data_IF_207438176002
#
_entry.id   IF_207438176002
#
_cell.length_a   1.000
_cell.length_b   1.000
_cell.length_c   1.000
_cell.angle_alpha   90.00
_cell.angle_beta   90.00
_cell.angle_gamma   90.00
#
_symmetry.space_group_name_H-M   'P 1'
#
loop_
_entity.id
_entity.type
_entity.pdbx_description
1 polymer ?
#
# COMPACT_ATOMS: atom_id res chain seq x y z
N UNK A 1 -9.14 -4.16 -12.17
CA UNK A 1 -9.02 -2.78 -12.42
C UNK A 1 -8.88 -1.81 -11.15
N UNK A 2 -9.14 -1.78 -10.07
CA UNK A 2 -8.54 -0.96 -8.99
C UNK A 2 -7.24 -1.06 -8.54
N UNK A 3 -6.35 -2.36 -8.37
CA UNK A 3 -4.97 -2.12 -7.70
C UNK A 3 -4.21 -1.77 -9.36
N UNK A 4 -4.30 -1.62 -10.24
CA UNK A 4 -3.81 -1.24 -11.73
C UNK A 4 -4.20 -0.08 -11.78
N UNK A 5 -5.01 0.87 -11.24
CA UNK A 5 -5.30 2.42 -11.02
C UNK A 5 -4.22 2.93 -10.23
N UNK A 6 -4.49 1.94 -9.20
CA UNK A 6 -3.48 2.81 -8.10
C UNK A 6 -2.25 2.34 -8.64
N UNK A 7 -1.73 1.08 -8.54
CA UNK A 7 0.00 1.31 -9.25
C UNK A 7 0.10 2.42 -10.53
N UNK A 8 -0.71 2.82 -11.31
CA UNK A 8 -0.38 3.46 -12.53
C UNK A 8 -0.32 4.82 -11.57
N UNK A 9 -1.11 5.40 -10.62
CA UNK A 9 -1.15 6.87 -10.50
C UNK A 9 0.59 6.54 -9.28
N UNK A 10 0.74 5.79 -8.46
CA UNK A 10 2.37 5.99 -8.23
C UNK A 10 3.35 5.87 -9.12
N UNK A 11 3.24 5.39 -10.36
CA UNK A 11 3.99 5.09 -11.34
C UNK A 11 4.29 6.61 -11.65
N UNK A 12 3.10 7.05 -12.57
CA UNK A 12 3.30 7.99 -13.83
C UNK A 12 3.23 9.32 -12.84
N UNK A 13 2.09 9.71 -11.84
CA UNK A 13 1.95 10.82 -11.02
C UNK A 13 2.95 11.24 -10.06
N UNK A 14 3.30 10.06 -9.01
CA UNK A 14 3.93 10.26 -7.70
C UNK A 14 5.48 9.59 -8.21
N UNK A 15 5.68 9.14 -8.77
CA UNK A 15 7.24 8.26 -9.60
C UNK A 15 7.92 7.27 -8.54
N UNK A 16 7.14 6.73 -7.50
CA UNK A 16 7.29 5.53 -7.57
C UNK A 16 7.70 4.49 -7.67
N UNK A 17 8.44 3.85 -7.86
CA UNK A 17 8.75 2.76 -8.83
C UNK A 17 9.06 1.44 -8.01
N UNK A 18 9.11 2.00 -6.87
CA UNK A 18 9.42 0.52 -5.75
C UNK A 18 8.49 0.16 -5.00
N UNK A 19 7.99 -0.98 -4.87
CA UNK A 19 7.08 -1.58 -3.90
C UNK A 19 7.13 -3.01 -3.78
N UNK A 20 6.82 -3.03 -2.46
CA UNK A 20 6.14 -4.77 -2.08
C UNK A 20 4.71 -4.99 -2.20
N UNK A 21 4.14 -6.56 -2.96
CA UNK A 21 2.72 -6.28 -2.56
C UNK A 21 2.78 -7.69 -1.99
N UNK A 22 1.97 -7.36 -1.30
CA UNK A 22 1.61 -8.56 -0.41
C UNK A 22 -0.61 -8.99 -0.85
N UNK A 23 -1.01 -10.79 -0.41
CA UNK A 23 -2.27 -10.17 -0.54
C UNK A 23 -2.46 -11.33 0.84
N UNK A 24 -3.84 -11.18 1.87
CA UNK A 24 -4.22 -11.34 2.59
C UNK A 24 -5.79 -12.19 2.34
N UNK A 25 -5.41 -13.80 2.25
CA UNK A 25 -6.66 -14.33 2.04
C UNK A 25 -7.20 -14.77 2.97
N UNK A 26 -8.20 -14.97 3.03
CA UNK A 26 -9.02 -16.20 4.20
C UNK A 26 -8.33 -17.66 4.70
N UNK A 27 -8.43 -18.07 5.56
CA UNK A 27 -7.86 -18.98 5.54
C UNK A 27 -8.67 -20.62 5.00
N UNK A 28 -7.88 -21.47 4.33
CA UNK A 28 -8.96 -22.44 3.46
C UNK A 28 -9.15 -23.74 4.37
N UNK A 29 -9.81 -23.64 5.74
CA UNK A 29 -9.95 -24.76 6.41
C UNK A 29 -10.93 -24.50 6.47
N UNK A 30 -11.83 -25.86 6.14
CA UNK A 30 -13.11 -25.88 6.73
C UNK A 30 -13.94 -25.18 8.24
N UNK A 31 -12.71 -24.63 9.39
CA UNK A 31 -13.53 -24.06 10.08
C UNK A 31 -13.73 -22.27 10.21
N UNK A 32 -13.42 -21.96 8.58
CA UNK A 32 -13.68 -20.78 8.61
C UNK A 32 -15.35 -20.28 8.41
N UNK A 33 -16.43 -21.40 8.63
CA UNK A 33 -18.02 -21.51 7.96
C UNK A 33 -18.99 -20.61 8.57
N UNK A 34 -17.95 -20.55 10.16
CA UNK A 34 -18.66 -19.98 11.05
C UNK A 34 -18.87 -18.30 11.26
N UNK A 35 -18.59 -17.72 10.40
CA UNK A 35 -19.73 -16.02 10.16
C UNK A 35 -18.69 -15.02 10.65
N UNK A 36 -16.60 -14.87 10.64
CA UNK A 36 -15.86 -14.23 10.55
C UNK A 36 -14.67 -14.32 9.28
N UNK A 37 -15.23 -14.10 8.36
CA UNK A 37 -13.73 -14.54 7.42
C UNK A 37 -13.25 -13.16 6.95
N UNK A 38 -12.50 -13.11 7.57
CA UNK A 38 -11.38 -11.82 6.86
C UNK A 38 -11.77 -11.24 5.52
N UNK A 39 -11.84 -10.36 5.50
CA UNK A 39 -11.51 -9.31 3.52
C UNK A 39 -10.41 -9.91 3.06
N UNK A 40 -10.57 -10.89 1.85
CA UNK A 40 -9.21 -10.15 0.96
C UNK A 40 -9.23 -9.02 0.74
N UNK A 41 -7.63 -8.31 1.64
CA UNK A 41 -7.08 -7.47 1.74
C UNK A 41 -5.70 -7.68 0.41
N UNK A 42 -5.33 -6.99 -0.37
CA UNK A 42 -4.53 -6.35 -1.25
C UNK A 42 -3.99 -5.20 -0.36
N UNK A 43 -2.44 -5.30 0.11
CA UNK A 43 -1.48 -4.48 0.52
C UNK A 43 0.05 -3.99 -0.43
N UNK A 44 -0.21 -2.98 -0.85
CA UNK A 44 1.30 -2.79 -1.39
C UNK A 44 1.83 -1.73 -0.56
N UNK A 45 2.87 -1.61 -0.45
CA UNK A 45 3.72 -0.95 0.57
C UNK A 45 5.21 -0.29 -0.29
N UNK A 46 4.85 1.08 -0.36
CA UNK A 46 5.60 1.61 -1.61
C UNK A 46 7.14 2.11 -0.49
N UNK A 47 8.47 2.10 -0.70
CA UNK A 47 9.94 2.33 -0.23
C UNK A 47 9.74 3.62 -0.76
N UNK A 48 10.40 4.60 0.47
CA UNK A 48 10.98 6.05 0.17
C UNK A 48 11.57 6.17 -0.95
N UNK A 49 12.31 7.08 -1.80
CA UNK A 49 13.24 7.29 -2.61
C UNK A 49 14.40 7.03 -2.31
N UNK A 50 15.44 6.04 -2.75
CA UNK A 50 16.63 5.77 -2.35
C UNK A 50 18.03 6.92 -2.11
N UNK A 51 17.29 8.38 -2.27
CA UNK A 51 18.02 9.33 -2.55
C UNK A 51 17.74 10.45 -0.94
N UNK A 52 16.67 9.50 -0.19
CA UNK A 52 16.29 9.51 0.97
C UNK A 52 16.95 9.28 2.08
N UNK A 53 17.40 9.75 2.75
CA UNK A 53 18.70 9.18 4.04
C UNK A 53 17.58 7.57 5.03
N UNK A 54 16.18 8.17 5.21
CA UNK A 54 15.64 7.86 6.10
C UNK A 54 14.54 6.99 5.23
N UNK A 55 15.38 6.16 4.30
CA UNK A 55 14.12 5.16 3.12
C UNK A 55 13.93 4.18 3.77
N UNK A 56 15.22 3.19 5.00
CA UNK A 56 14.95 1.76 5.47
C UNK A 56 14.77 1.69 6.59
N UNK A 57 13.72 0.41 6.70
CA UNK A 57 13.42 0.19 8.46
C UNK A 57 14.83 0.18 8.98
N UNK A 58 15.13 0.88 9.92
CA UNK A 58 15.78 0.91 11.07
C UNK A 58 14.94 0.18 11.96
N UNK A 59 16.72 0.11 13.03
CA UNK A 59 16.19 -0.27 14.67
C UNK A 59 14.76 -0.04 15.46
N UNK A 60 14.37 1.15 15.22
CA UNK A 60 12.74 1.46 15.98
C UNK A 60 12.06 1.04 15.36
N UNK A 61 12.13 1.09 13.76
CA UNK A 61 11.02 0.32 12.82
C UNK A 61 10.39 -1.29 13.07
N UNK A 62 11.62 -1.71 13.43
CA UNK A 62 12.09 -3.15 14.36
C UNK A 62 10.94 -3.30 15.47
N UNK A 63 11.45 -2.67 16.67
CA UNK A 63 11.07 -2.67 18.00
C UNK A 63 10.02 -1.85 18.19
N UNK A 64 9.96 -1.05 17.49
CA UNK A 64 8.42 -0.23 18.08
C UNK A 64 7.31 0.24 16.60
N UNK A 65 6.89 0.94 16.52
CA UNK A 65 5.99 1.23 15.21
C UNK A 65 6.61 1.76 13.71
N UNK A 66 6.55 1.34 12.76
CA UNK A 66 6.93 2.16 11.56
C UNK A 66 7.10 3.70 11.61
N UNK A 67 7.90 4.60 10.83
CA UNK A 67 8.10 5.55 11.27
C UNK A 67 7.23 5.75 9.80
N UNK A 68 5.76 6.52 9.92
CA UNK A 68 5.27 6.83 8.36
C UNK A 68 6.18 8.05 7.72
N UNK A 69 6.83 7.86 6.87
CA UNK A 69 7.57 9.14 5.97
C UNK A 69 7.09 10.04 5.00
N UNK A 70 5.62 10.14 4.92
CA UNK A 70 4.43 10.70 4.32
C UNK A 70 3.16 11.04 4.71
N UNK A 71 2.73 12.33 4.59
CA UNK A 71 1.34 12.62 5.49
C UNK A 71 0.46 11.19 4.11
N UNK A 72 -0.85 10.77 4.97
CA UNK A 72 -1.31 9.64 4.80
C UNK A 72 -2.54 10.64 4.02
N UNK A 73 -3.26 11.52 4.41
CA UNK A 73 -4.09 12.86 3.75
C UNK A 73 -3.90 13.29 2.54
N UNK A 74 -2.38 13.42 2.99
CA UNK A 74 -2.02 13.75 1.39
C UNK A 74 -2.38 12.87 0.34
N UNK A 75 -1.54 11.91 0.77
CA UNK A 75 -1.39 10.65 -0.28
C UNK A 75 -2.60 9.93 -0.99
N UNK A 76 -3.72 10.18 0.31
CA UNK A 76 -5.28 9.86 0.23
C UNK A 76 -5.57 10.71 -1.06
N UNK A 77 -5.60 11.96 -0.87
CA UNK A 77 -6.06 12.97 -2.08
C UNK A 77 -5.49 12.85 -3.24
N UNK A 78 -4.11 12.41 -3.14
CA UNK A 78 -3.47 12.08 -4.71
C UNK A 78 -3.76 10.95 -4.94
N UNK A 79 -4.09 10.30 -4.74
CA UNK A 79 -4.60 8.75 -5.19
C UNK A 79 -5.89 8.54 -5.75
N UNK A 80 -6.68 9.94 -5.29
CA UNK A 80 -8.48 9.68 -5.26
C UNK A 80 -7.92 10.28 -6.95
N UNK A 81 -7.99 11.84 -7.12
CA UNK A 81 -7.39 12.78 -8.04
C UNK A 81 -6.50 11.65 -9.83
N UNK A 82 -5.84 10.55 -9.07
CA UNK A 82 -4.65 10.49 -9.69
C UNK A 82 -6.01 9.01 -10.54
N UNK A 83 -6.61 8.16 -9.34
CA UNK A 83 -7.88 7.41 -10.36
C UNK A 83 -8.83 8.19 -11.08
N UNK A 84 -9.29 9.03 -10.80
CA UNK A 84 -10.38 9.87 -11.48
C UNK A 84 -9.91 10.48 -12.36
N UNK A 85 -8.55 10.86 -12.88
CA UNK A 85 -8.23 11.16 -14.53
C UNK A 85 -8.22 9.65 -15.02
N UNK A 86 -8.15 8.57 -14.65
CA UNK A 86 -7.91 7.57 -15.54
C UNK A 86 -8.90 6.75 -15.42
N UNK A 87 -10.33 6.91 -14.65
CA UNK A 87 -11.48 6.55 -14.88
C UNK A 87 -12.42 6.90 -15.76
N UNK A 88 -12.00 8.57 -16.33
CA UNK A 88 -12.88 8.75 -17.29
C UNK A 88 -12.44 7.90 -18.75
#
# INVERSE_FOLDING_TARGET
KALHLVLQTFVDDLKEYSFSFGMFLPPMNESSANGHQMPVVCRLVFRNPVTNLRSDMNGLDLYTSSVIGKDRYVLYRQLEEGIEKRHK
#
